data_IF_233624807893
#
_entry.id   IF_233624807893
#
_cell.length_a   1.000
_cell.length_b   1.000
_cell.length_c   1.000
_cell.angle_alpha   90.00
_cell.angle_beta   90.00
_cell.angle_gamma   90.00
#
_symmetry.space_group_name_H-M   'P 1'
#
loop_
_entity.id
_entity.type
_entity.pdbx_description
1 polymer ?
#
# COMPACT_ATOMS: atom_id res chain seq x y z
N UNK A 1 -8.85 4.69 18.68
CA UNK A 1 -8.05 4.40 17.30
C UNK A 1 -6.47 3.99 18.26
N UNK A 2 -6.34 3.39 17.57
CA UNK A 2 -4.55 3.22 17.86
C UNK A 2 -3.83 3.30 16.89
N UNK A 3 -3.23 4.16 17.56
CA UNK A 3 -2.03 4.45 16.49
C UNK A 3 -0.65 3.66 16.30
N UNK A 4 -0.47 3.23 15.31
CA UNK A 4 0.89 2.62 14.68
C UNK A 4 2.03 3.52 14.91
N UNK A 5 3.08 3.00 15.86
CA UNK A 5 4.45 3.87 15.91
C UNK A 5 5.38 3.30 15.32
N UNK A 6 6.06 3.43 14.66
CA UNK A 6 7.36 2.88 13.83
C UNK A 6 8.58 2.59 15.55
N UNK A 7 8.76 1.11 15.68
CA UNK A 7 9.66 0.93 16.50
C UNK A 7 11.04 1.71 16.41
N UNK A 8 11.51 2.35 17.30
CA UNK A 8 12.72 2.73 17.68
C UNK A 8 13.96 2.32 16.55
N UNK A 9 14.80 2.86 15.77
CA UNK A 9 15.78 2.28 14.90
C UNK A 9 15.15 1.58 14.29
N UNK A 10 14.11 0.80 13.76
CA UNK A 10 13.63 -0.17 12.99
C UNK A 10 13.57 1.13 11.47
N UNK A 11 13.85 -0.26 10.29
CA UNK A 11 13.87 0.00 8.73
C UNK A 11 13.08 1.08 8.72
N UNK A 12 11.40 1.22 9.05
CA UNK A 12 10.56 2.03 8.72
C UNK A 12 10.72 3.48 9.41
N UNK A 13 10.86 3.29 10.41
CA UNK A 13 11.10 4.57 11.28
C UNK A 13 12.36 5.75 10.39
N UNK A 14 13.50 4.68 9.94
CA UNK A 14 14.03 5.51 9.44
C UNK A 14 14.37 5.84 8.29
N UNK A 15 13.58 4.85 6.91
CA UNK A 15 12.84 5.23 5.76
C UNK A 15 12.40 6.48 5.84
N UNK A 16 11.33 6.74 7.22
CA UNK A 16 10.16 7.00 6.67
C UNK A 16 10.59 8.68 7.28
N UNK A 17 11.55 8.90 8.43
CA UNK A 17 12.91 9.84 8.19
C UNK A 17 13.27 10.53 7.45
N UNK A 18 14.30 9.92 6.81
CA UNK A 18 14.76 9.91 5.94
C UNK A 18 14.23 10.44 4.47
N UNK A 19 13.14 10.23 4.41
CA UNK A 19 12.00 10.58 3.20
C UNK A 19 11.33 11.28 3.39
N UNK A 20 11.30 11.99 4.48
CA UNK A 20 10.04 13.02 4.72
C UNK A 20 10.36 14.27 4.22
N UNK A 21 11.18 14.77 3.62
CA UNK A 21 11.19 16.43 2.61
C UNK A 21 11.31 15.90 1.27
N UNK A 22 11.19 14.54 0.70
CA UNK A 22 11.11 14.28 -0.14
C UNK A 22 10.11 14.55 -0.99
N UNK A 23 9.81 14.67 -2.70
CA UNK A 23 8.64 14.20 -3.23
C UNK A 23 8.59 12.64 -3.89
N UNK A 24 7.68 12.85 -4.57
CA UNK A 24 7.59 11.14 -4.79
C UNK A 24 8.18 10.61 -5.61
N UNK A 25 9.03 10.98 -6.55
CA UNK A 25 9.67 10.86 -7.60
C UNK A 25 11.35 10.62 -6.43
N UNK A 26 11.63 11.11 -5.57
CA UNK A 26 12.61 11.08 -5.00
C UNK A 26 12.88 9.88 -3.67
N UNK A 27 11.16 9.37 -3.58
CA UNK A 27 11.36 8.66 -2.90
C UNK A 27 11.50 6.86 -3.84
N UNK A 28 11.27 7.35 -4.95
CA UNK A 28 11.00 6.09 -5.50
C UNK A 28 12.34 5.79 -5.85
N UNK A 29 13.61 6.81 -5.79
CA UNK A 29 14.48 6.79 -6.34
C UNK A 29 15.59 6.42 -5.34
N UNK A 30 15.03 6.84 -4.33
CA UNK A 30 15.69 6.41 -3.02
C UNK A 30 15.66 5.07 -2.23
N UNK A 31 14.25 4.78 -2.61
CA UNK A 31 13.56 3.21 -2.53
C UNK A 31 14.13 2.11 -3.55
N UNK A 32 14.87 2.71 -4.89
CA UNK A 32 15.31 1.84 -5.33
C UNK A 32 16.82 1.45 -5.39
N UNK A 33 17.27 2.08 -4.54
CA UNK A 33 18.48 1.92 -4.15
C UNK A 33 19.06 1.31 -2.89
N UNK A 34 17.57 0.78 -2.33
CA UNK A 34 17.68 0.64 -0.63
C UNK A 34 17.98 -0.74 -0.17
N UNK A 35 18.75 -1.52 -0.21
CA UNK A 35 19.29 -3.03 -0.43
C UNK A 35 18.66 -3.68 1.20
N UNK A 36 18.66 -2.21 2.26
CA UNK A 36 17.63 -2.90 3.05
C UNK A 36 16.04 -3.76 2.86
N UNK A 37 15.70 -2.84 2.25
CA UNK A 37 14.22 -3.20 1.43
C UNK A 37 14.10 -4.55 0.56
N UNK A 38 15.51 -3.98 -0.14
CA UNK A 38 15.19 -5.06 -1.37
C UNK A 38 15.74 -6.42 -1.12
N UNK A 39 16.60 -6.96 -0.05
CA UNK A 39 16.60 -8.07 1.25
C UNK A 39 15.66 -8.71 1.48
N UNK A 40 14.85 -7.60 2.47
CA UNK A 40 14.13 -8.22 3.29
C UNK A 40 12.70 -8.09 2.39
N UNK A 41 12.35 -7.42 1.27
CA UNK A 41 11.37 -8.13 0.48
C UNK A 41 11.66 -9.09 -0.54
N UNK A 42 12.79 -9.54 -1.12
CA UNK A 42 13.35 -10.93 -1.63
C UNK A 42 12.84 -12.13 -0.93
N UNK A 43 13.33 -11.93 0.72
CA UNK A 43 13.20 -13.39 1.55
C UNK A 43 11.56 -13.54 1.73
N UNK A 44 10.23 -12.21 1.80
CA UNK A 44 9.22 -12.39 2.06
C UNK A 44 8.73 -12.58 0.83
N UNK A 45 8.99 -12.98 -0.51
CA UNK A 45 8.57 -13.01 -1.62
C UNK A 45 8.61 -14.70 -1.87
N UNK A 46 9.84 -14.78 -1.22
CA UNK A 46 10.05 -16.66 -1.54
C UNK A 46 9.41 -17.08 -0.57
N UNK A 47 8.78 -16.91 0.93
CA UNK A 47 8.43 -17.51 1.73
C UNK A 47 7.08 -18.17 2.04
N UNK A 48 6.16 -17.69 0.91
CA UNK A 48 5.13 -17.99 0.28
C UNK A 48 4.78 -19.75 0.42
N UNK A 49 3.46 -20.31 0.12
CA UNK A 49 2.97 -21.11 -0.24
C UNK A 49 3.33 -21.35 -1.79
N UNK A 50 3.50 -20.65 -2.31
CA UNK A 50 3.63 -20.54 -4.10
C UNK A 50 5.15 -20.22 -3.99
N UNK A 51 6.07 -20.81 -5.46
CA UNK A 51 6.76 -20.12 -5.77
C UNK A 51 6.91 -18.75 -6.62
N UNK A 52 7.80 -18.22 -6.60
CA UNK A 52 7.91 -16.54 -7.16
C UNK A 52 8.03 -16.66 -8.63
N UNK A 53 7.06 -15.57 -9.50
CA UNK A 53 6.80 -15.92 -10.62
C UNK A 53 7.13 -14.24 -10.66
N UNK A 54 8.23 -14.34 -11.77
CA UNK A 54 8.58 -12.70 -12.79
C UNK A 54 7.43 -12.12 -13.39
N UNK A 55 6.49 -12.75 -13.86
CA UNK A 55 5.65 -12.88 -15.11
C UNK A 55 4.54 -12.64 -14.35
N UNK A 56 4.38 -11.13 -13.72
CA UNK A 56 2.81 -10.54 -13.02
C UNK A 56 2.70 -9.27 -13.59
N UNK A 57 0.57 -10.13 -13.96
CA UNK A 57 0.02 -8.89 -14.43
C UNK A 57 -0.75 -8.42 -13.09
N UNK A 58 -0.96 -8.77 -11.68
CA UNK A 58 -1.23 -8.38 -10.56
C UNK A 58 -0.82 -6.91 -10.05
N UNK A 59 -1.39 -6.27 -9.19
CA UNK A 59 -1.15 -5.00 -8.75
C UNK A 59 -1.66 -4.83 -7.51
N UNK A 60 -0.81 -4.01 -6.44
CA UNK A 60 -1.26 -3.84 -5.19
C UNK A 60 -1.41 -2.50 -4.83
N UNK A 61 -2.50 -1.84 -4.75
CA UNK A 61 -2.91 -0.33 -3.99
C UNK A 61 -3.13 -0.22 -2.91
N UNK A 62 -2.95 0.54 -2.30
CA UNK A 62 -3.27 0.67 -0.52
C UNK A 62 -4.31 1.94 -0.59
N UNK A 63 -5.52 1.58 0.46
CA UNK A 63 -6.63 2.77 0.65
C UNK A 63 -6.07 2.77 1.86
N UNK A 64 -6.11 4.40 2.65
CA UNK A 64 -6.09 5.11 3.24
C UNK A 64 -6.64 6.65 3.73
N UNK A 65 -7.33 6.67 4.87
CA UNK A 65 -8.13 7.94 5.38
C UNK A 65 -7.07 8.83 6.01
N UNK A 66 -6.88 9.60 4.85
CA UNK A 66 -5.91 11.58 5.35
C UNK A 66 -7.11 12.24 5.55
N UNK A 67 -6.94 13.37 6.46
CA UNK A 67 -7.44 14.52 6.42
C UNK A 67 -8.90 14.48 5.99
N UNK A 68 -9.40 12.98 6.55
CA UNK A 68 -11.13 13.04 6.45
C UNK A 68 -11.49 12.90 5.36
N UNK A 69 -10.51 12.09 4.29
CA UNK A 69 -10.75 11.92 3.19
C UNK A 69 -10.08 10.14 2.25
N UNK A 70 -10.70 9.54 2.19
CA UNK A 70 -10.33 8.21 1.11
C UNK A 70 -9.57 8.58 -0.08
N UNK A 71 -8.08 8.20 0.35
CA UNK A 71 -7.63 8.18 -0.91
C UNK A 71 -6.91 6.72 -0.74
N UNK A 72 -7.03 6.50 -2.41
CA UNK A 72 -6.11 5.53 -2.97
C UNK A 72 -4.85 5.86 -3.61
N UNK A 73 -3.69 5.06 -2.76
CA UNK A 73 -2.45 4.93 -3.75
C UNK A 73 -2.18 4.41 -4.13
N UNK A 74 -1.89 4.82 -5.45
CA UNK A 74 -0.88 3.51 -6.31
C UNK A 74 0.52 4.26 -7.01
N UNK A 75 1.58 3.46 -6.86
CA UNK A 75 3.20 3.95 -7.11
C UNK A 75 2.85 4.25 -8.63
N UNK A 76 2.28 3.72 -9.58
CA UNK A 76 1.97 3.78 -11.08
C UNK A 76 1.64 5.13 -11.34
N UNK A 77 0.63 5.99 -10.35
CA UNK A 77 -0.48 7.09 -11.13
C UNK A 77 0.93 8.12 -10.43
N UNK A 78 0.27 9.31 -11.16
CA UNK A 78 1.28 10.50 -10.38
C UNK A 78 0.90 11.06 -9.17
N UNK A 79 0.19 10.92 -8.95
CA UNK A 79 -0.60 11.15 -7.98
C UNK A 79 -1.87 10.91 -6.89
N UNK A 80 -2.16 10.41 -5.61
CA UNK A 80 -2.94 10.15 -5.05
C UNK A 80 -4.16 9.98 -5.57
N UNK A 81 -5.24 9.23 -5.68
CA UNK A 81 -6.69 9.01 -6.04
C UNK A 81 -7.54 9.29 -4.91
N UNK A 82 -8.41 10.83 -5.14
CA UNK A 82 -9.01 10.93 -4.09
C UNK A 82 -10.39 10.21 -4.20
N UNK A 83 -11.54 9.28 -3.48
CA UNK A 83 -12.45 8.65 -3.57
C UNK A 83 -13.63 9.52 -2.58
N UNK A 84 -13.41 11.13 -2.21
CA UNK A 84 -14.71 11.70 -1.10
C UNK A 84 -13.96 10.99 0.51
N UNK A 85 -15.47 11.50 0.83
CA UNK A 85 -15.18 12.03 2.44
C UNK A 85 -14.94 10.39 2.95
N UNK A 86 -14.28 10.21 4.35
CA UNK A 86 -14.13 9.13 4.93
C UNK A 86 -13.54 9.69 6.30
N UNK A 87 -13.62 8.29 6.82
CA UNK A 87 -13.00 8.66 8.63
C UNK A 87 -12.84 7.45 8.44
N UNK A 88 -11.66 7.74 9.96
CA UNK A 88 -11.12 5.86 10.29
C UNK A 88 -11.63 4.82 10.66
N UNK A 89 -12.99 5.45 11.15
CA UNK A 89 -14.77 4.08 11.51
C UNK A 89 -14.79 3.85 10.10
N UNK A 90 -15.00 4.18 9.21
CA UNK A 90 -15.66 4.24 7.97
C UNK A 90 -14.53 3.86 6.88
N UNK A 91 -13.79 3.50 6.75
CA UNK A 91 -12.30 3.68 6.11
C UNK A 91 -12.54 1.89 5.49
N UNK A 92 -12.83 1.22 6.53
CA UNK A 92 -13.16 0.19 5.37
C UNK A 92 -14.40 -0.47 4.51
N UNK A 93 -15.36 0.08 5.18
CA UNK A 93 -16.73 0.48 3.91
C UNK A 93 -16.68 1.45 3.04
N UNK A 94 -15.86 2.83 2.81
CA UNK A 94 -15.70 3.15 2.21
C UNK A 94 -14.60 2.68 1.09
N UNK A 95 -13.68 1.94 1.26
CA UNK A 95 -12.29 1.81 0.56
C UNK A 95 -13.28 0.26 -0.19
N UNK A 96 -13.74 -0.79 0.60
CA UNK A 96 -15.15 -1.63 0.16
C UNK A 96 -15.68 -1.40 -1.18
N UNK A 97 -16.21 0.07 -0.97
CA UNK A 97 -17.43 0.58 -2.44
C UNK A 97 -16.65 0.47 -3.72
N UNK A 98 -15.21 1.68 -3.02
CA UNK A 98 -14.60 1.27 -4.42
C UNK A 98 -13.66 0.10 -5.12
N UNK A 99 -13.79 -1.03 -4.41
CA UNK A 99 -12.96 -2.13 -4.56
C UNK A 99 -14.32 -2.95 -5.52
N UNK A 100 -15.14 -2.87 -4.72
CA UNK A 100 -16.88 -3.42 -5.20
C UNK A 100 -16.82 -3.37 -6.23
N UNK A 101 -16.28 -1.74 -7.03
CA UNK A 101 -16.86 -1.33 -8.17
C UNK A 101 -15.98 -1.62 -9.09
N UNK A 102 -14.34 -1.27 -8.56
CA UNK A 102 -13.56 -1.83 -9.58
C UNK A 102 -13.58 -3.63 -9.73
N UNK A 103 -14.46 -4.65 -8.95
CA UNK A 103 -14.30 -5.89 -9.10
C UNK A 103 -15.58 -5.82 -10.50
N UNK A 104 -16.61 -5.26 -10.69
CA UNK A 104 -17.70 -4.81 -11.05
C UNK A 104 -17.35 -4.57 -12.90
N UNK A 105 -16.49 -3.62 -12.87
CA UNK A 105 -15.84 -3.15 -14.09
C UNK A 105 -14.88 -4.78 -14.76
N UNK A 106 -14.86 -5.61 -14.12
CA UNK A 106 -13.91 -6.40 -14.43
C UNK A 106 -14.65 -8.04 -14.31
N UNK A 107 -15.78 -8.13 -14.69
CA UNK A 107 -16.35 -9.20 -14.13
C UNK A 107 -16.05 -10.37 -15.02
N UNK A 108 -15.00 -10.61 -16.03
CA UNK A 108 -14.52 -11.47 -16.46
C UNK A 108 -13.24 -12.13 -15.34
N UNK A 109 -12.53 -11.36 -14.53
CA UNK A 109 -11.56 -11.69 -13.52
C UNK A 109 -11.71 -11.88 -12.04
N UNK A 110 -11.01 -13.61 -11.67
CA UNK A 110 -11.34 -13.26 -10.47
C UNK A 110 -9.84 -13.47 -9.32
N UNK A 111 -8.98 -12.45 -10.14
CA UNK A 111 -7.78 -12.25 -9.67
C UNK A 111 -7.95 -11.22 -8.61
N UNK A 112 -8.46 -11.39 -7.62
CA UNK A 112 -8.40 -9.95 -6.75
C UNK A 112 -8.22 -10.76 -5.11
N UNK A 113 -7.26 -9.99 -4.37
CA UNK A 113 -7.15 -9.90 -2.98
C UNK A 113 -7.08 -8.80 -2.33
N UNK A 114 -7.94 -8.81 -1.41
CA UNK A 114 -8.06 -7.89 0.10
C UNK A 114 -7.38 -8.17 1.54
N UNK A 115 -6.28 -7.53 1.65
CA UNK A 115 -5.69 -7.37 3.32
C UNK A 115 -6.24 -6.37 3.52
N UNK A 116 -6.43 -6.61 5.11
CA UNK A 116 -7.20 -5.05 5.95
C UNK A 116 -6.13 -5.49 6.89
N UNK A 117 -5.06 -3.82 7.61
CA UNK A 117 -4.37 -3.69 8.23
C UNK A 117 -5.26 -3.29 9.86
N UNK A 118 -5.61 -3.98 10.43
CA UNK A 118 -6.46 -3.79 11.95
C UNK A 118 -5.46 -4.53 13.02
N UNK A 119 -5.76 -3.76 14.22
CA UNK A 119 -5.26 -4.20 15.32
C UNK A 119 -6.19 -5.63 15.74
N UNK A 120 -5.37 -6.64 16.09
CA UNK A 120 -5.83 -8.06 17.15
C UNK A 120 -6.31 -7.33 17.75
#
# INVERSE_FOLDING_TARGET
MGTLFAVEGSYFEKFYKQTADMDPAQRAAFLEEDDEMEDAHSVAASAGDTDANVDVNEHFVCFSCVDGELYELDGRKSQPTSHGPSSPETLLQDAAKVIKARIAENPNSMNFNVMALSKK
#
